data_IF_168231985863
#
_entry.id   IF_168231985863
#
_cell.length_a   1.000
_cell.length_b   1.000
_cell.length_c   1.000
_cell.angle_alpha   90.00
_cell.angle_beta   90.00
_cell.angle_gamma   90.00
#
_symmetry.space_group_name_H-M   'P 1'
#
loop_
_entity.id
_entity.type
_entity.pdbx_description
1 polymer ?
#
# COMPACT_ATOMS: atom_id res chain seq x y z
N UNK A 1 -23.12 -1.25 -7.28
CA UNK A 1 -22.47 -2.67 -7.25
C UNK A 1 -21.42 -2.49 -7.87
N UNK A 2 -20.01 -3.00 -7.01
CA UNK A 2 -18.89 -2.45 -6.92
C UNK A 2 -18.75 -4.41 -8.06
N UNK A 3 -18.42 -3.79 -9.31
CA UNK A 3 -17.70 -5.31 -10.27
C UNK A 3 -16.18 -5.68 -9.73
N UNK A 4 -16.27 -6.71 -9.01
CA UNK A 4 -15.52 -7.99 -8.80
C UNK A 4 -13.96 -6.77 -9.04
N UNK A 5 -13.62 -7.45 -7.39
CA UNK A 5 -12.26 -6.74 -7.86
C UNK A 5 -11.33 -7.69 -7.42
N UNK A 6 -10.64 -8.36 -8.73
CA UNK A 6 -9.51 -9.39 -8.58
C UNK A 6 -8.42 -9.25 -7.52
N UNK A 7 -8.37 -9.96 -6.72
CA UNK A 7 -7.11 -9.82 -5.88
C UNK A 7 -5.57 -10.54 -6.87
N UNK A 8 -5.18 -10.05 -6.85
CA UNK A 8 -3.77 -10.48 -7.41
C UNK A 8 -2.01 -10.57 -6.47
N UNK A 9 -1.64 -11.30 -6.42
CA UNK A 9 -0.77 -11.57 -5.71
C UNK A 9 0.99 -11.06 -6.65
N UNK A 10 1.72 -10.99 -5.71
CA UNK A 10 3.12 -10.14 -6.41
C UNK A 10 4.39 -10.79 -5.18
N UNK A 11 5.22 -11.31 -5.63
CA UNK A 11 6.35 -11.64 -4.43
C UNK A 11 7.43 -10.76 -5.24
N UNK A 12 8.32 -9.26 -3.52
CA UNK A 12 8.81 -8.90 -4.05
C UNK A 12 9.98 -9.28 -3.10
N UNK A 13 11.04 -8.70 -2.92
CA UNK A 13 12.64 -9.32 -1.65
C UNK A 13 11.72 -8.93 -0.08
N UNK A 14 11.08 -8.35 0.16
CA UNK A 14 10.47 -8.38 1.47
C UNK A 14 9.19 -9.46 1.45
N UNK A 15 8.78 -10.28 0.99
CA UNK A 15 7.75 -11.17 1.15
C UNK A 15 6.46 -10.66 -0.36
N UNK A 16 5.27 -11.77 -0.26
CA UNK A 16 4.51 -11.47 -0.84
C UNK A 16 3.79 -10.40 -0.62
N UNK A 17 3.08 -9.54 -1.42
CA UNK A 17 1.68 -8.78 -1.25
C UNK A 17 0.34 -9.39 -2.08
N UNK A 18 -0.78 -9.04 -1.69
CA UNK A 18 -1.88 -8.79 -2.26
C UNK A 18 -2.26 -7.39 -2.67
N UNK A 19 -2.93 -7.41 -4.30
CA UNK A 19 -3.22 -5.78 -4.41
C UNK A 19 -5.16 -6.64 -5.14
N UNK A 20 -5.35 -5.17 -5.61
CA UNK A 20 -6.56 -5.43 -6.56
C UNK A 20 -6.21 -4.90 -7.44
N UNK A 21 -7.16 -5.41 -8.58
CA UNK A 21 -7.54 -4.34 -9.69
C UNK A 21 -8.08 -3.19 -9.59
N UNK A 22 -7.92 -1.87 -10.32
CA UNK A 22 -9.35 -0.71 -10.26
C UNK A 22 -9.51 -0.76 -11.68
N UNK A 23 -10.65 0.28 -11.79
CA UNK A 23 -10.83 1.07 -13.01
C UNK A 23 -10.53 2.11 -12.56
N UNK A 24 -9.82 2.79 -13.95
CA UNK A 24 -9.22 4.43 -13.93
C UNK A 24 -10.90 5.34 -14.31
N UNK A 25 -10.61 6.24 -14.66
CA UNK A 25 -11.75 6.91 -14.85
C UNK A 25 -11.83 7.04 -16.38
N UNK A 26 -11.28 6.31 -17.11
CA UNK A 26 -10.76 6.65 -18.69
C UNK A 26 -11.42 5.34 -18.56
N UNK A 27 -11.68 4.27 -18.29
CA UNK A 27 -12.32 2.91 -18.39
C UNK A 27 -11.03 1.38 -18.45
N UNK A 28 -9.47 2.24 -18.23
CA UNK A 28 -8.44 1.26 -17.87
C UNK A 28 -8.68 0.31 -17.06
N UNK A 29 -8.16 -0.57 -17.01
CA UNK A 29 -7.95 -1.70 -15.88
C UNK A 29 -6.28 -1.46 -15.55
N UNK A 30 -6.10 -1.71 -14.46
CA UNK A 30 -4.89 -1.26 -13.86
C UNK A 30 -4.65 -1.88 -12.86
N UNK A 31 -3.48 -2.61 -12.04
CA UNK A 31 -2.85 -3.52 -11.19
C UNK A 31 -2.79 -2.16 -10.56
N UNK A 32 -2.99 -2.30 -8.92
CA UNK A 32 -2.78 -1.72 -7.77
C UNK A 32 -2.46 -2.31 -6.57
N UNK A 33 -1.08 -1.54 -5.79
CA UNK A 33 -0.80 -2.11 -4.35
C UNK A 33 -0.62 -0.74 -3.29
N UNK A 34 -1.60 -0.54 -2.56
CA UNK A 34 -1.63 0.42 -1.88
C UNK A 34 -1.10 -0.18 -0.38
N UNK A 35 -0.40 1.05 0.10
CA UNK A 35 -0.25 0.97 2.09
C UNK A 35 0.80 -0.31 2.22
N UNK A 36 1.47 -0.06 1.33
CA UNK A 36 2.92 -0.97 1.52
C UNK A 36 3.63 -0.38 2.12
N UNK A 37 4.41 -1.28 3.55
CA UNK A 37 5.12 -0.44 4.33
C UNK A 37 6.77 -0.88 4.01
N UNK A 38 7.15 0.52 4.09
CA UNK A 38 8.87 0.62 3.40
C UNK A 38 9.61 0.78 4.66
N UNK A 39 8.81 1.25 5.41
CA UNK A 39 10.08 1.64 6.68
C UNK A 39 9.33 1.81 8.11
N UNK A 40 10.42 2.12 9.48
CA UNK A 40 9.49 2.14 10.07
C UNK A 40 10.70 3.33 10.73
N UNK A 41 10.18 4.45 11.62
CA UNK A 41 11.22 5.37 12.14
C UNK A 41 10.65 5.63 13.96
N UNK A 42 11.32 5.24 14.64
CA UNK A 42 11.24 6.33 16.03
C UNK A 42 10.82 8.00 15.97
N UNK A 43 10.38 8.45 16.33
CA UNK A 43 10.49 9.80 16.77
C UNK A 43 11.24 10.60 16.53
N UNK A 44 11.76 11.35 15.26
CA UNK A 44 12.79 12.53 15.07
C UNK A 44 14.08 11.40 15.00
N UNK A 45 14.25 10.38 14.38
CA UNK A 45 15.12 9.35 13.97
C UNK A 45 15.03 8.93 12.37
N UNK A 46 16.09 8.63 12.02
CA UNK A 46 16.23 8.34 10.59
C UNK A 46 15.24 7.01 10.24
N UNK A 47 14.58 6.78 9.01
CA UNK A 47 14.31 5.70 9.28
C UNK A 47 14.61 4.41 8.73
N UNK A 48 14.03 3.04 9.47
CA UNK A 48 14.30 2.17 9.22
C UNK A 48 13.97 1.27 8.57
N UNK A 49 14.42 0.53 7.29
CA UNK A 49 13.39 -0.68 6.75
C UNK A 49 13.07 -1.48 7.33
N UNK A 50 11.65 -1.79 7.28
CA UNK A 50 10.80 -3.17 7.30
C UNK A 50 11.80 -4.54 7.51
N UNK A 51 11.15 -5.49 8.45
CA UNK A 51 11.78 -6.61 8.22
C UNK A 51 10.73 -6.94 7.40
N UNK A 52 11.30 -8.42 6.67
CA UNK A 52 10.49 -9.33 5.61
C UNK A 52 9.39 -9.69 7.01
N UNK A 53 8.29 -9.60 6.15
CA UNK A 53 6.94 -10.29 6.15
C UNK A 53 6.91 -11.59 6.42
N UNK A 54 5.81 -12.49 7.19
CA UNK A 54 5.24 -14.04 6.40
C UNK A 54 4.29 -13.95 5.89
N UNK A 55 4.04 -15.02 5.22
CA UNK A 55 2.79 -14.77 4.24
C UNK A 55 2.05 -14.12 3.13
N UNK A 56 1.08 -13.18 3.52
CA UNK A 56 1.08 -12.48 2.14
C UNK A 56 0.55 -11.23 3.12
N UNK A 57 0.82 -10.15 2.36
CA UNK A 57 0.99 -8.77 3.13
C UNK A 57 -0.27 -8.30 2.06
N UNK A 58 -1.38 -7.78 2.90
CA UNK A 58 -2.72 -6.97 2.60
C UNK A 58 -2.63 -5.71 1.68
N UNK A 59 -2.29 -5.33 0.76
CA UNK A 59 -2.10 -3.93 -0.23
C UNK A 59 -2.99 -3.41 -0.75
N UNK A 60 -4.15 -4.15 -0.64
CA UNK A 60 -5.18 -3.86 -1.25
C UNK A 60 -6.17 -2.02 -1.04
N UNK A 61 -5.26 -1.71 0.33
CA UNK A 61 -6.22 -0.72 0.67
C UNK A 61 -5.21 0.68 0.80
N UNK A 62 -5.45 2.16 1.11
CA UNK A 62 -4.54 2.72 1.18
C UNK A 62 -4.34 2.64 2.64
N UNK A 63 -3.26 3.28 3.01
CA UNK A 63 -2.71 3.42 5.03
C UNK A 63 -2.88 4.98 5.41
N UNK A 64 -2.77 5.23 6.55
CA UNK A 64 -2.96 7.00 6.61
C UNK A 64 -1.75 7.53 6.59
N UNK A 65 -2.16 9.14 6.35
CA UNK A 65 -1.70 10.06 6.02
C UNK A 65 -0.12 10.37 7.10
N UNK A 66 0.88 10.85 6.72
CA UNK A 66 1.46 11.20 7.90
C UNK A 66 1.32 12.55 8.91
N UNK A 67 0.89 12.68 10.14
CA UNK A 67 0.97 14.10 11.17
C UNK A 67 0.65 15.23 10.58
N UNK A 68 -0.79 15.09 9.51
CA UNK A 68 -0.27 17.02 9.49
C UNK A 68 -1.91 17.24 9.22
N UNK A 69 -2.10 19.06 9.53
CA UNK A 69 -3.47 19.55 9.52
C UNK A 69 -4.65 18.80 8.52
N UNK A 70 -5.12 17.79 9.07
CA UNK A 70 -6.19 17.37 7.81
C UNK A 70 -7.64 16.60 8.64
N UNK A 71 -8.35 16.33 8.10
CA UNK A 71 -9.86 15.45 8.02
C UNK A 71 -9.98 14.06 7.76
N UNK A 72 -8.86 13.58 7.04
CA UNK A 72 -8.14 12.23 7.22
C UNK A 72 -7.66 11.31 8.11
N UNK A 73 -7.61 10.32 8.04
CA UNK A 73 -7.06 9.34 9.15
C UNK A 73 -5.02 9.75 8.95
N UNK A 74 -4.79 9.99 10.17
CA UNK A 74 -2.92 10.50 10.58
C UNK A 74 -3.15 9.13 11.26
N UNK A 75 -1.07 9.12 11.28
CA UNK A 75 -0.63 8.09 11.81
C UNK A 75 1.02 8.54 12.17
N UNK A 76 1.71 8.18 13.05
CA UNK A 76 3.10 8.56 12.77
C UNK A 76 3.73 6.92 12.18
N UNK A 77 3.12 6.23 11.83
CA UNK A 77 3.17 5.26 11.22
C UNK A 77 2.85 4.82 10.06
N UNK A 78 3.51 5.96 9.25
CA UNK A 78 2.72 6.53 7.85
C UNK A 78 3.89 6.18 6.78
N UNK A 79 4.99 5.53 7.01
CA UNK A 79 6.20 5.32 6.03
C UNK A 79 5.66 4.07 5.06
N UNK A 80 4.48 4.49 4.58
CA UNK A 80 4.22 3.70 3.09
C UNK A 80 4.15 4.42 1.72
N UNK A 81 3.92 3.37 0.63
CA UNK A 81 4.08 3.53 -0.38
C UNK A 81 2.97 2.87 -1.21
N UNK A 82 2.09 3.37 -2.15
CA UNK A 82 0.91 3.08 -3.42
C UNK A 82 1.85 2.61 -4.88
N UNK A 83 2.29 1.42 -5.26
CA UNK A 83 2.47 0.82 -6.82
C UNK A 83 0.78 0.86 -8.11
N UNK A 84 1.01 1.06 -9.20
CA UNK A 84 0.00 1.46 -9.94
C UNK A 84 0.90 1.17 -11.27
N UNK A 85 0.20 0.27 -11.94
CA UNK A 85 0.98 -0.12 -13.48
C UNK A 85 -0.61 -1.10 -13.87
N UNK A 86 -0.22 -1.00 -15.51
CA UNK A 86 -1.21 -0.96 -16.60
C UNK A 86 -1.18 -2.36 -16.21
N UNK A 87 -2.05 -2.93 -16.33
CA UNK A 87 -2.78 -4.46 -16.37
C UNK A 87 -2.14 -4.85 -17.35
#
# INVERSE_FOLDING_TARGET
>A
SILAEHNVQVTTPLGTIEGTTLTTRLGKTIYSFRGIRYAQAPRFKPPVPVQKWSGVYNATADGPLCPQPTTDPVSEDCLILNVYTTK
#
